data_IF_773058005854
#
_entry.id   IF_773058005854
#
_cell.length_a   1.000
_cell.length_b   1.000
_cell.length_c   1.000
_cell.angle_alpha   90.00
_cell.angle_beta   90.00
_cell.angle_gamma   90.00
#
_symmetry.space_group_name_H-M   'P 1'
#
loop_
_entity.id
_entity.type
_entity.pdbx_description
1 polymer ?
#
# COMPACT_ATOMS: atom_id res chain seq x y z
N UNK A 1 -9.90 7.82 33.87
CA UNK A 1 -8.69 7.98 32.99
C UNK A 1 -9.96 8.87 31.70
N UNK A 2 -10.13 10.02 31.21
CA UNK A 2 -10.87 9.85 30.05
C UNK A 2 -11.04 9.03 28.73
N UNK A 3 -11.87 9.33 28.23
CA UNK A 3 -12.30 8.45 26.99
C UNK A 3 -11.44 8.71 25.93
N UNK A 4 -10.67 8.11 25.33
CA UNK A 4 -10.44 8.50 24.08
C UNK A 4 -10.78 7.98 23.04
N UNK A 5 -11.06 9.04 22.25
CA UNK A 5 -11.52 8.38 20.45
C UNK A 5 -10.73 8.34 19.53
N UNK A 6 -10.78 7.23 18.73
CA UNK A 6 -9.62 6.82 18.04
C UNK A 6 -10.36 6.11 16.80
N UNK A 7 -9.97 6.24 15.55
CA UNK A 7 -10.44 6.03 14.22
C UNK A 7 -9.45 6.21 13.27
N UNK A 8 -9.96 4.63 12.22
CA UNK A 8 -8.92 4.54 11.07
C UNK A 8 -9.79 5.57 10.17
N UNK A 9 -9.38 6.54 9.75
CA UNK A 9 -9.99 7.66 9.13
C UNK A 9 -9.47 8.00 7.17
N UNK A 10 -8.94 6.41 7.23
CA UNK A 10 -8.62 6.53 5.77
C UNK A 10 -8.64 5.09 5.17
N UNK A 11 -9.71 4.38 4.93
CA UNK A 11 -10.20 2.77 4.97
C UNK A 11 -10.69 2.07 3.35
N UNK A 12 -10.64 1.26 2.71
CA UNK A 12 -11.29 1.14 1.25
C UNK A 12 -12.02 -0.67 1.93
N UNK A 13 -13.04 -0.79 1.06
CA UNK A 13 -14.20 -1.84 0.79
C UNK A 13 -14.58 -2.14 -0.71
N UNK A 14 -14.67 -3.58 -0.51
CA UNK A 14 -14.68 -3.97 -1.86
C UNK A 14 -16.03 -3.05 -3.02
N UNK A 15 -16.23 -1.46 -2.75
CA UNK A 15 -16.62 -0.49 -3.01
C UNK A 15 -15.80 -0.02 -4.06
N UNK A 16 -14.92 0.02 -3.74
CA UNK A 16 -12.98 0.52 -4.53
C UNK A 16 -12.92 0.11 -5.76
N UNK A 17 -13.59 -0.24 -6.51
CA UNK A 17 -14.53 -1.29 -7.84
C UNK A 17 -13.79 -0.54 -8.71
N UNK A 18 -13.22 0.76 -9.18
CA UNK A 18 -12.49 1.46 -9.93
C UNK A 18 -11.37 1.64 -9.94
N UNK A 19 -10.23 1.05 -10.34
CA UNK A 19 -8.66 1.01 -10.38
C UNK A 19 -8.14 2.42 -11.45
N UNK A 20 -7.25 2.98 -10.29
CA UNK A 20 -6.67 4.01 -10.14
C UNK A 20 -5.13 3.15 -11.33
N UNK A 21 -4.54 2.47 -10.71
CA UNK A 21 -3.71 1.56 -11.40
C UNK A 21 -3.72 0.90 -12.75
N UNK A 22 -3.07 1.27 -13.44
CA UNK A 22 -3.20 0.51 -14.96
C UNK A 22 -2.84 -1.42 -14.48
N UNK A 23 -2.10 -1.68 -13.98
CA UNK A 23 -2.06 -3.07 -13.79
C UNK A 23 -3.14 -3.43 -13.30
N UNK A 24 -4.03 -2.86 -12.55
CA UNK A 24 -4.99 -3.87 -11.97
C UNK A 24 -6.17 -3.46 -12.72
N UNK A 25 -5.72 -2.56 -13.30
CA UNK A 25 -7.39 -2.64 -14.80
C UNK A 25 -6.80 -3.30 -15.26
N UNK A 26 -5.70 -4.07 -15.92
CA UNK A 26 -5.54 -4.69 -17.57
C UNK A 26 -5.74 -6.14 -16.75
N UNK A 27 -5.65 -6.38 -15.91
CA UNK A 27 -6.11 -7.26 -14.91
C UNK A 27 -6.95 -7.97 -14.55
N UNK A 28 -8.18 -6.79 -15.09
CA UNK A 28 -9.78 -7.27 -14.19
C UNK A 28 -9.73 -7.13 -12.71
N UNK A 29 -8.89 -6.64 -11.54
CA UNK A 29 -9.11 -6.64 -10.59
C UNK A 29 -9.53 -5.42 -10.29
N UNK A 30 -10.65 -5.60 -8.78
CA UNK A 30 -10.76 -4.32 -8.00
C UNK A 30 -9.63 -4.34 -7.03
N UNK A 31 -9.38 -3.06 -6.64
CA UNK A 31 -8.69 -2.26 -5.77
C UNK A 31 -8.84 -3.47 -4.30
N UNK A 32 -10.09 -3.55 -4.15
CA UNK A 32 -10.07 -4.18 -3.13
C UNK A 32 -11.18 -5.14 -2.69
N UNK A 33 -11.04 -5.87 -1.99
CA UNK A 33 -12.17 -7.17 -1.79
C UNK A 33 -13.43 -7.56 -0.54
N UNK A 34 -12.65 -6.13 0.23
CA UNK A 34 -13.05 -6.32 1.95
C UNK A 34 -14.20 -5.95 1.98
N UNK A 35 -15.29 -6.84 2.86
CA UNK A 35 -16.87 -6.77 2.96
C UNK A 35 -16.46 -5.47 4.50
N UNK A 36 -17.72 -4.39 4.28
CA UNK A 36 -17.76 -3.68 4.54
C UNK A 36 -17.85 -3.80 6.54
N UNK A 37 -18.69 -4.92 6.72
CA UNK A 37 -19.51 -5.55 7.71
C UNK A 37 -18.06 -6.22 8.42
N UNK A 38 -17.23 -6.30 7.63
CA UNK A 38 -15.61 -7.19 8.13
C UNK A 38 -14.68 -6.10 8.65
N UNK A 39 -15.13 -4.89 8.23
CA UNK A 39 -13.94 -3.83 8.19
C UNK A 39 -14.48 -3.31 9.80
N UNK A 40 -15.08 -2.48 10.29
CA UNK A 40 -16.69 -2.66 11.01
C UNK A 40 -16.18 -3.28 12.19
N UNK A 41 -16.35 -4.86 12.11
CA UNK A 41 -16.00 -5.58 12.79
C UNK A 41 -14.50 -5.60 13.45
N UNK A 42 -13.39 -5.45 12.68
CA UNK A 42 -12.05 -5.69 12.94
C UNK A 42 -11.88 -4.38 13.21
N UNK A 43 -12.19 -3.27 12.86
CA UNK A 43 -12.14 -1.79 13.66
C UNK A 43 -13.07 -1.70 15.45
N UNK A 44 -13.42 -2.29 15.68
CA UNK A 44 -14.24 -2.74 16.71
C UNK A 44 -13.29 -3.59 17.44
N UNK A 45 -13.04 -4.53 17.49
CA UNK A 45 -12.23 -5.48 17.73
C UNK A 45 -10.78 -4.80 18.13
N UNK A 46 -10.18 -3.75 17.27
CA UNK A 46 -8.58 -3.02 17.53
C UNK A 46 -9.31 -1.68 18.32
N UNK A 47 -10.56 -1.81 18.81
CA UNK A 47 -10.25 -0.99 19.88
C UNK A 47 -10.87 0.50 19.10
N UNK A 48 -11.23 0.82 18.23
CA UNK A 48 -11.84 1.91 17.61
C UNK A 48 -13.17 2.57 18.04
N UNK A 49 -12.96 3.48 18.39
CA UNK A 49 -14.28 4.10 18.92
C UNK A 49 -15.14 4.81 17.99
N UNK A 50 -14.90 5.10 17.23
CA UNK A 50 -15.78 4.82 15.35
C UNK A 50 -15.01 4.77 14.31
N UNK A 51 -16.22 4.44 13.38
CA UNK A 51 -15.76 3.32 12.51
C UNK A 51 -16.43 4.59 10.68
N UNK A 52 -15.82 4.91 9.52
CA UNK A 52 -15.88 4.60 8.37
C UNK A 52 -15.44 4.18 7.46
N UNK A 53 -15.94 4.12 6.29
CA UNK A 53 -14.70 3.81 5.32
C UNK A 53 -15.12 5.01 4.14
N UNK A 54 -14.10 5.08 3.35
CA UNK A 54 -13.16 5.88 2.53
C UNK A 54 -13.38 5.79 0.76
N UNK A 55 -14.20 4.93 0.83
CA UNK A 55 -14.11 4.04 -1.11
C UNK A 55 -14.01 5.70 -1.68
N UNK A 56 -13.43 5.14 -2.80
CA UNK A 56 -13.12 5.89 -4.23
C UNK A 56 -14.29 6.48 -5.06
N UNK A 57 -14.57 7.92 -4.84
CA UNK A 57 -15.95 8.36 -5.30
C UNK A 57 -17.15 7.60 -5.02
N UNK A 58 -17.16 7.02 -3.88
CA UNK A 58 -18.24 6.04 -3.60
C UNK A 58 -18.62 6.10 -1.63
N UNK A 59 -19.74 5.92 -1.70
CA UNK A 59 -20.39 5.87 -0.30
C UNK A 59 -21.08 4.49 0.01
N UNK A 60 -21.44 3.60 -1.12
CA UNK A 60 -21.86 2.24 -0.44
C UNK A 60 -21.17 1.62 0.84
N UNK A 61 -19.96 1.51 1.01
CA UNK A 61 -19.64 1.13 1.77
C UNK A 61 -19.99 1.44 2.70
N UNK A 62 -19.91 2.76 2.93
CA UNK A 62 -20.38 3.13 4.58
C UNK A 62 -21.80 3.45 4.90
N UNK A 63 -23.07 3.22 3.64
CA UNK A 63 -24.36 3.10 3.24
C UNK A 63 -24.56 1.99 4.59
N UNK A 64 -24.09 0.57 3.73
CA UNK A 64 -24.28 -0.60 4.43
C UNK A 64 -23.75 -0.80 6.08
N UNK A 65 -22.85 -0.07 6.78
CA UNK A 65 -22.31 0.09 8.05
C UNK A 65 -23.12 1.02 8.92
N UNK A 66 -23.71 2.14 8.24
CA UNK A 66 -24.68 3.16 9.16
C UNK A 66 -25.40 3.01 9.94
N UNK A 67 -26.22 1.49 9.86
CA UNK A 67 -26.78 0.76 10.73
C UNK A 67 -25.88 0.11 12.36
N UNK A 68 -24.81 0.34 12.57
CA UNK A 68 -24.23 0.23 13.54
C UNK A 68 -23.71 2.15 14.14
N UNK A 69 -23.39 1.55 15.76
CA UNK A 69 -23.20 2.57 16.59
C UNK A 69 -21.78 3.53 15.91
N UNK A 70 -21.54 4.77 15.87
CA UNK A 70 -20.74 5.48 15.61
C UNK A 70 -20.14 5.13 14.16
N UNK A 71 -20.65 4.78 13.66
CA UNK A 71 -20.33 5.41 12.06
C UNK A 71 -20.98 6.33 11.45
N UNK A 72 -19.85 6.97 9.95
CA UNK A 72 -20.17 8.32 9.44
C UNK A 72 -20.23 7.97 8.02
N UNK A 73 -20.64 8.69 7.28
CA UNK A 73 -20.22 8.62 5.81
C UNK A 73 -19.09 9.39 5.13
N UNK A 74 -17.88 8.76 4.63
CA UNK A 74 -16.75 9.28 3.93
C UNK A 74 -17.03 9.01 2.40
N UNK A 75 -15.85 9.39 1.86
CA UNK A 75 -15.44 9.37 0.77
C UNK A 75 -13.74 10.29 -0.24
N UNK A 76 -13.15 8.84 -0.07
CA UNK A 76 -11.66 9.22 -1.23
C UNK A 76 -12.13 9.73 -2.41
N UNK A 77 -12.12 11.27 -2.73
CA UNK A 77 -12.83 11.92 -3.51
C UNK A 77 -11.07 12.38 -4.65
N UNK A 78 -11.11 11.45 -5.59
CA UNK A 78 -10.24 12.31 -6.76
C UNK A 78 -10.34 13.76 -7.44
N UNK A 79 -10.00 14.66 -6.96
CA UNK A 79 -10.07 15.88 -7.68
C UNK A 79 -9.04 15.83 -8.56
N UNK A 80 -9.67 17.26 -9.48
CA UNK A 80 -8.59 17.68 -10.19
C UNK A 80 -8.25 18.98 -10.33
N UNK A 81 -6.89 19.67 -10.50
CA UNK A 81 -6.50 20.81 -11.08
C UNK A 81 -6.89 20.93 -12.75
N UNK A 82 -7.71 22.05 -12.99
CA UNK A 82 -8.09 21.67 -14.44
C UNK A 82 -7.25 22.32 -15.24
N UNK A 83 -6.32 23.28 -14.71
CA UNK A 83 -5.06 23.45 -16.12
C UNK A 83 -3.52 22.24 -15.78
N UNK A 84 -3.50 22.00 -14.85
CA UNK A 84 -1.80 21.01 -15.24
C UNK A 84 -2.92 19.39 -15.51
N UNK A 85 -4.25 19.25 -15.20
CA UNK A 85 -4.91 17.80 -14.93
C UNK A 85 -4.20 17.02 -14.38
N UNK A 86 -3.63 16.97 -12.76
CA UNK A 86 -2.87 16.40 -11.75
C UNK A 86 -4.05 16.07 -10.99
N UNK A 87 -4.06 14.97 -10.83
CA UNK A 87 -5.26 14.81 -9.84
C UNK A 87 -4.53 14.28 -7.89
N UNK A 88 -5.67 14.84 -7.19
CA UNK A 88 -5.29 14.70 -6.00
C UNK A 88 -6.70 13.67 -5.06
N UNK A 89 -6.43 13.73 -4.25
CA UNK A 89 -7.38 12.33 -3.20
C UNK A 89 -6.96 13.04 -2.25
N UNK A 90 -8.90 13.70 -1.90
CA UNK A 90 -9.03 14.42 -1.15
C UNK A 90 -10.22 13.27 -0.39
N UNK A 91 -9.79 13.56 1.02
CA UNK A 91 -10.79 12.39 2.17
C UNK A 91 -11.86 13.51 2.20
N UNK A 92 -13.13 13.04 2.51
CA UNK A 92 -14.30 13.99 3.33
C UNK A 92 -14.53 13.17 4.21
N UNK A 93 -15.63 13.84 5.31
CA UNK A 93 -15.53 12.63 6.82
C UNK A 93 -17.23 13.57 7.13
N UNK A 94 -18.15 12.69 7.71
CA UNK A 94 -19.06 13.10 8.36
C UNK A 94 -20.37 13.89 6.98
N UNK A 95 -20.05 13.41 5.94
CA UNK A 95 -21.15 14.20 5.19
C UNK A 95 -22.09 13.70 5.05
N UNK A 96 -23.24 13.92 4.11
CA UNK A 96 -24.83 13.37 3.94
C UNK A 96 -24.51 13.04 2.71
N UNK A 97 -25.33 12.64 2.43
CA UNK A 97 -25.73 11.93 0.58
C UNK A 97 -25.68 12.76 -0.27
N UNK A 98 -26.43 14.05 -0.16
CA UNK A 98 -26.85 14.86 -0.73
C UNK A 98 -25.48 16.12 -0.97
N UNK A 99 -24.35 16.32 0.11
CA UNK A 99 -23.20 16.58 0.26
C UNK A 99 -22.70 15.87 -0.85
N UNK A 100 -22.16 14.95 -0.42
CA UNK A 100 -21.55 13.99 -1.44
C UNK A 100 -21.96 13.65 -3.21
N UNK A 101 -23.24 13.90 -3.45
CA UNK A 101 -23.27 14.37 -4.99
C UNK A 101 -22.83 15.60 -5.76
N UNK A 102 -23.27 16.80 -4.75
CA UNK A 102 -22.75 17.94 -4.99
C UNK A 102 -21.20 17.76 -4.98
N UNK A 103 -20.56 17.20 -4.31
CA UNK A 103 -18.65 16.88 -4.47
C UNK A 103 -18.30 16.38 -5.68
N UNK A 104 -19.16 15.18 -6.11
CA UNK A 104 -18.98 14.82 -7.37
C UNK A 104 -19.25 15.10 -8.53
N UNK A 105 -19.82 16.13 -8.75
CA UNK A 105 -19.98 17.25 -10.09
C UNK A 105 -19.04 18.06 -9.91
N UNK A 106 -18.54 19.00 -8.63
CA UNK A 106 -17.47 19.63 -8.27
C UNK A 106 -15.98 19.37 -8.53
N UNK A 107 -15.68 17.95 -8.29
CA UNK A 107 -14.51 17.30 -8.38
C UNK A 107 -13.51 17.38 -9.37
N UNK A 108 -14.16 17.73 -10.69
CA UNK A 108 -13.16 18.17 -11.57
C UNK A 108 -12.51 19.62 -11.14
N UNK A 109 -12.79 20.25 -10.76
CA UNK A 109 -11.85 21.68 -10.44
C UNK A 109 -12.15 21.51 -8.87
N UNK A 110 -10.77 21.42 -8.50
CA UNK A 110 -10.17 21.63 -7.26
C UNK A 110 -11.07 22.92 -6.61
N UNK A 111 -10.67 23.72 -7.17
CA UNK A 111 -10.86 24.87 -6.86
C UNK A 111 -12.49 25.25 -5.88
N UNK A 112 -13.30 25.11 -7.21
CA UNK A 112 -14.22 25.08 -6.90
C UNK A 112 -15.01 23.61 -5.88
N UNK A 113 -14.53 22.79 -6.03
CA UNK A 113 -14.57 21.63 -4.79
C UNK A 113 -13.86 22.45 -3.62
N UNK A 114 -12.72 22.49 -3.11
CA UNK A 114 -12.38 23.28 -2.01
C UNK A 114 -13.38 25.04 -1.26
N UNK A 115 -13.72 25.61 -2.62
CA UNK A 115 -15.01 26.87 -1.76
C UNK A 115 -16.15 25.97 -1.06
N UNK A 116 -16.54 24.77 -2.21
CA UNK A 116 -18.00 24.27 -1.48
C UNK A 116 -17.48 23.22 -0.41
N UNK A 117 -16.42 22.45 -0.01
CA UNK A 117 -16.35 22.26 1.36
C UNK A 117 -15.89 23.60 2.64
N UNK A 118 -15.39 24.43 1.94
CA UNK A 118 -15.32 25.31 2.72
C UNK A 118 -16.22 25.73 3.21
N UNK A 119 -17.53 25.86 2.65
CA UNK A 119 -18.81 26.90 2.86
C UNK A 119 -19.33 26.19 3.45
N UNK A 120 -19.66 24.86 3.16
CA UNK A 120 -20.68 23.81 3.84
C UNK A 120 -20.05 23.49 5.14
N UNK A 121 -19.04 23.68 5.80
CA UNK A 121 -18.24 23.59 6.94
C UNK A 121 -17.75 21.75 7.16
N UNK A 122 -17.36 21.28 5.58
CA UNK A 122 -17.08 19.89 6.00
C UNK A 122 -15.51 19.39 5.82
N UNK A 123 -15.42 18.55 6.88
CA UNK A 123 -14.04 18.09 7.83
C UNK A 123 -14.07 17.18 6.19
N UNK A 124 -12.90 17.74 5.85
CA UNK A 124 -11.98 17.18 5.02
C UNK A 124 -10.55 17.07 5.06
N UNK A 125 -9.76 16.08 4.13
CA UNK A 125 -8.08 16.44 4.45
C UNK A 125 -7.39 15.92 2.85
N UNK A 126 -6.53 15.85 2.97
CA UNK A 126 -5.50 15.97 1.55
C UNK A 126 -4.86 14.69 1.96
N UNK A 127 -5.39 13.31 1.06
CA UNK A 127 -4.68 11.85 1.41
C UNK A 127 -3.74 11.60 0.83
N UNK A 128 -2.84 11.10 1.08
CA UNK A 128 -1.49 10.77 1.04
C UNK A 128 -0.55 12.00 0.14
N UNK A 129 -0.52 13.61 0.74
CA UNK A 129 -0.33 14.61 0.05
C UNK A 129 0.77 14.37 -1.17
N UNK A 130 2.55 13.79 -0.68
CA UNK A 130 3.52 13.32 -1.60
C UNK A 130 3.04 11.96 -2.79
N UNK A 131 2.27 11.74 -2.94
CA UNK A 131 1.91 10.32 -3.67
C UNK A 131 1.47 11.31 -4.78
N UNK A 132 2.01 10.68 -5.95
CA UNK A 132 1.60 10.96 -7.60
C UNK A 132 0.61 10.36 -7.85
N UNK A 133 -0.70 10.53 -7.93
CA UNK A 133 -1.31 9.72 -8.04
C UNK A 133 -2.02 9.54 -9.99
N UNK A 134 -1.29 10.43 -10.46
CA UNK A 134 -1.43 10.04 -12.14
C UNK A 134 -0.29 10.65 -12.83
N UNK A 135 0.63 10.46 -12.03
CA UNK A 135 1.90 11.04 -12.52
C UNK A 135 2.15 12.89 -13.00
N UNK A 136 1.66 13.46 -12.27
CA UNK A 136 1.42 14.72 -12.71
C UNK A 136 2.31 16.01 -11.23
N UNK A 137 2.07 15.27 -10.30
CA UNK A 137 2.02 15.45 -9.29
C UNK A 137 3.75 16.54 -8.91
N UNK A 138 3.33 17.72 -9.45
CA UNK A 138 4.90 18.86 -8.92
C UNK A 138 5.22 19.47 -7.47
N UNK A 139 6.22 20.25 -7.57
CA UNK A 139 6.24 21.38 -6.45
C UNK A 139 5.60 22.38 -6.53
N UNK A 140 5.00 22.97 -7.76
CA UNK A 140 4.18 23.80 -7.51
C UNK A 140 2.60 23.41 -7.43
N UNK A 141 2.38 22.34 -8.06
CA UNK A 141 1.37 21.62 -7.28
C UNK A 141 1.01 21.50 -5.81
N UNK A 142 2.30 21.27 -5.03
CA UNK A 142 2.81 21.20 -3.54
C UNK A 142 2.40 22.48 -3.02
N UNK A 143 2.83 23.15 -3.64
CA UNK A 143 2.40 25.02 -3.28
C UNK A 143 1.23 25.20 -3.26
N UNK A 144 0.22 24.57 -4.13
CA UNK A 144 -1.33 25.02 -4.71
C UNK A 144 -1.83 24.21 -3.51
N UNK A 145 -1.51 23.47 -2.70
CA UNK A 145 -2.13 22.45 -2.20
C UNK A 145 -2.02 23.24 -0.75
N UNK A 146 -0.78 23.56 -0.61
CA UNK A 146 0.00 24.34 0.77
C UNK A 146 -1.15 25.50 1.30
N UNK A 147 -1.53 26.00 0.20
CA UNK A 147 -2.36 27.23 0.30
C UNK A 147 -4.52 26.84 -0.17
N UNK A 148 -4.57 25.91 -0.78
CA UNK A 148 -5.90 25.05 -0.33
C UNK A 148 -6.69 24.83 0.46
N UNK A 149 -5.75 23.59 1.43
CA UNK A 149 -5.96 22.97 2.25
C UNK A 149 -5.55 22.97 3.45
N UNK A 150 -5.94 22.82 4.82
CA UNK A 150 -5.42 23.12 5.98
C UNK A 150 -5.14 21.54 6.31
N UNK A 151 -5.57 20.48 6.24
CA UNK A 151 -5.33 18.98 6.84
C UNK A 151 -4.74 18.06 6.35
N UNK A 152 -4.04 17.43 6.55
CA UNK A 152 -2.87 16.71 5.84
C UNK A 152 -3.11 15.34 6.05
N UNK A 153 -2.87 13.79 5.51
CA UNK A 153 -2.78 12.84 5.98
C UNK A 153 -1.21 12.00 6.30
N UNK A 154 -1.04 11.83 7.42
CA UNK A 154 0.06 10.53 7.13
C UNK A 154 -0.68 9.48 7.30
N UNK A 155 -0.48 9.09 6.10
CA UNK A 155 -0.94 7.84 5.22
C UNK A 155 -0.47 6.42 5.58
N UNK A 156 -0.98 5.71 6.36
CA UNK A 156 -0.51 4.13 6.41
C UNK A 156 0.02 3.36 5.41
N UNK A 157 -0.39 3.54 4.15
CA UNK A 157 0.30 2.75 2.60
C UNK A 157 1.67 3.42 2.42
N UNK A 158 2.09 4.45 2.96
CA UNK A 158 3.21 4.92 2.37
C UNK A 158 4.55 4.95 3.42
N UNK A 159 5.17 5.43 3.04
CA UNK A 159 6.84 5.30 3.70
C UNK A 159 7.26 6.45 4.84
N UNK A 160 7.48 5.52 6.05
CA UNK A 160 7.89 6.88 7.19
C UNK A 160 8.78 8.15 6.90
N UNK A 161 9.20 7.61 5.57
CA UNK A 161 10.51 8.71 5.29
C UNK A 161 9.46 9.99 4.33
N UNK A 162 8.29 9.57 3.71
CA UNK A 162 7.22 10.54 3.26
C UNK A 162 6.47 11.32 4.44
N UNK A 163 5.65 10.58 5.26
CA UNK A 163 5.43 10.90 6.10
C UNK A 163 6.31 11.86 7.16
N UNK A 164 7.42 11.89 7.90
CA UNK A 164 8.46 12.81 8.17
C UNK A 164 9.04 14.15 7.14
N UNK A 165 9.25 13.74 6.16
CA UNK A 165 8.82 14.76 5.06
C UNK A 165 7.92 15.79 4.77
N UNK A 166 6.88 15.41 4.69
CA UNK A 166 5.77 15.89 5.18
C UNK A 166 5.21 16.62 5.88
N UNK A 167 5.46 16.24 7.57
CA UNK A 167 5.70 16.83 8.60
C UNK A 167 6.34 17.75 8.56
N UNK A 168 7.85 17.75 8.52
CA UNK A 168 9.18 18.47 8.72
C UNK A 168 8.36 19.85 7.38
N UNK A 169 8.27 19.72 6.27
CA UNK A 169 7.92 20.90 5.57
C UNK A 169 6.62 21.66 6.04
N UNK A 170 5.72 20.87 6.50
CA UNK A 170 4.19 21.26 6.99
C UNK A 170 4.49 22.70 8.45
N UNK A 171 5.88 21.96 8.94
CA UNK A 171 6.20 22.62 10.34
C UNK A 171 6.88 24.27 10.37
N UNK A 172 7.63 24.47 8.74
CA UNK A 172 8.41 25.63 8.33
C UNK A 172 7.05 26.37 7.59
N UNK A 173 6.04 26.09 7.53
CA UNK A 173 4.90 27.36 7.17
C UNK A 173 4.82 28.69 8.29
N UNK A 174 4.60 29.86 7.55
CA UNK A 174 4.25 30.72 8.30
C UNK A 174 3.39 31.59 7.54
N UNK A 175 2.93 32.85 8.31
CA UNK A 175 2.21 33.68 7.32
C UNK A 175 2.63 34.41 5.59
N UNK A 176 3.86 34.88 5.86
CA UNK A 176 4.29 35.32 4.84
C UNK A 176 4.82 34.45 3.80
N UNK A 177 5.44 33.34 4.14
CA UNK A 177 5.17 32.32 3.15
C UNK A 177 3.98 31.95 2.63
N UNK A 178 3.14 31.82 2.89
CA UNK A 178 1.39 31.43 2.56
C UNK A 178 0.98 32.53 1.59
N UNK A 179 1.13 33.92 1.90
CA UNK A 179 0.75 35.21 1.54
C UNK A 179 1.57 35.40 0.22
N UNK A 180 2.55 34.71 0.21
CA UNK A 180 3.64 34.74 -0.88
C UNK A 180 3.20 33.74 -2.18
N UNK A 181 3.00 32.36 -1.46
CA UNK A 181 2.32 31.01 -2.29
C UNK A 181 1.05 31.76 -3.08
N UNK A 182 0.00 31.94 -2.58
CA UNK A 182 -1.55 33.35 -2.11
C UNK A 182 -0.85 33.85 -3.81
N UNK A 183 -0.42 34.88 -3.46
CA UNK A 183 0.04 35.92 -4.36
C UNK A 183 0.65 35.26 -5.79
N UNK A 184 1.24 33.89 -5.76
CA UNK A 184 2.23 33.26 -6.70
C UNK A 184 0.91 32.39 -7.82
N UNK A 185 0.66 32.10 -7.09
CA UNK A 185 -0.63 31.29 -7.71
C UNK A 185 -2.06 32.17 -8.23
N UNK A 186 -2.08 33.03 -7.45
CA UNK A 186 -3.49 33.33 -7.46
C UNK A 186 -4.72 32.97 -7.11
N UNK A 187 -4.30 32.53 -5.72
CA UNK A 187 -5.22 31.32 -4.87
C UNK A 187 -5.71 32.44 -3.70
N UNK A 188 -7.18 32.32 -3.13
CA UNK A 188 -7.29 32.58 -2.10
C UNK A 188 -7.51 32.06 -0.78
N UNK A 189 -6.54 31.96 0.19
CA UNK A 189 -6.38 31.05 1.29
C UNK A 189 -7.90 30.95 2.38
N UNK A 190 -7.93 30.06 2.45
CA UNK A 190 -9.40 29.97 3.41
C UNK A 190 -8.91 29.10 4.92
N UNK A 191 -9.05 29.97 5.71
CA UNK A 191 -8.85 29.99 6.89
C UNK A 191 -7.31 30.31 7.28
N UNK A 192 -6.78 29.95 8.97
CA UNK A 192 -5.08 29.71 9.13
C UNK A 192 -4.54 28.52 9.02
N UNK A 193 -4.29 29.36 6.86
CA UNK A 193 -3.53 28.55 6.60
C UNK A 193 -2.27 27.89 6.54
N UNK A 194 -1.38 28.52 7.69
CA UNK A 194 -0.15 28.52 8.03
C UNK A 194 -0.48 27.40 8.96
N UNK A 195 -1.52 27.21 9.62
CA UNK A 195 -1.72 26.34 10.78
C UNK A 195 -1.95 24.77 10.58
N UNK A 196 -1.39 23.67 9.91
CA UNK A 196 -1.57 22.83 9.40
C UNK A 196 -1.87 21.66 10.36
N UNK A 197 -3.01 20.93 10.51
CA UNK A 197 -3.07 19.78 10.94
C UNK A 197 -3.04 18.83 10.40
N UNK A 198 -3.17 17.53 11.19
CA UNK A 198 -3.02 16.08 10.23
C UNK A 198 -3.72 14.68 10.85
N UNK A 199 -4.20 14.38 10.01
CA UNK A 199 -5.03 12.89 10.17
C UNK A 199 -4.22 11.59 9.83
N UNK A 200 -4.47 10.23 10.39
CA UNK A 200 -3.48 9.25 9.93
C UNK A 200 -4.64 8.05 9.51
N UNK A 201 -4.74 7.15 8.78
CA UNK A 201 -5.30 6.39 8.46
C UNK A 201 -4.72 5.37 8.03
N UNK A 202 -5.13 4.00 7.81
CA UNK A 202 -4.53 2.58 7.07
C UNK A 202 -4.27 2.66 5.72
N UNK A 203 -5.43 3.28 5.05
CA UNK A 203 -5.41 3.22 3.58
C UNK A 203 -5.32 1.66 3.05
N UNK A 204 -6.30 0.85 3.68
CA UNK A 204 -5.89 -0.81 3.11
C UNK A 204 -7.08 -0.90 2.35
N UNK A 205 -6.84 -1.59 1.86
CA UNK A 205 -7.70 -2.47 0.59
C UNK A 205 -7.28 -3.71 0.58
N UNK A 206 -7.12 -4.54 1.89
CA UNK A 206 -6.86 -5.80 1.75
C UNK A 206 -7.28 -6.68 2.98
N UNK A 207 -8.16 -6.11 4.03
CA UNK A 207 -9.08 -6.34 5.28
C UNK A 207 -7.70 -7.28 6.13
N UNK A 208 -6.01 -6.72 6.31
CA UNK A 208 -5.25 -7.30 6.97
C UNK A 208 -4.89 -5.91 7.79
N UNK A 209 -5.28 -4.49 7.17
CA UNK A 209 -3.97 -3.55 8.04
C UNK A 209 -5.35 -2.39 8.34
N UNK A 210 -6.18 -3.00 8.42
CA UNK A 210 -7.48 -2.04 9.05
C UNK A 210 -7.34 -1.84 10.63
N UNK A 211 -7.04 -0.14 10.86
CA UNK A 211 -6.73 0.17 12.15
C UNK A 211 -5.58 -0.44 12.72
N UNK A 212 -4.57 -0.03 11.73
CA UNK A 212 -2.71 -0.53 11.58
C UNK A 212 -2.36 1.38 11.81
N UNK A 213 -2.81 1.77 11.15
CA UNK A 213 -2.57 3.08 11.34
C UNK A 213 -3.95 3.96 11.33
N UNK A 214 -4.37 4.66 12.81
CA UNK A 214 -5.68 5.30 13.39
C UNK A 214 -5.36 7.04 13.84
N UNK A 215 -5.91 7.75 14.06
CA UNK A 215 -5.97 8.69 14.51
C UNK A 215 -6.77 8.71 15.61
N UNK A 216 -6.20 9.33 16.90
CA UNK A 216 -6.68 9.86 18.30
C UNK A 216 -6.61 10.99 18.89
N UNK A 217 -7.73 10.92 19.85
CA UNK A 217 -8.05 12.21 20.74
C UNK A 217 -8.55 12.06 21.52
N UNK A 218 -8.06 12.76 22.76
CA UNK A 218 -8.71 12.87 24.16
C UNK A 218 -10.00 13.96 23.48
N UNK A 219 -10.98 13.79 25.20
CA UNK A 219 -12.40 14.83 24.86
C UNK A 219 -13.29 14.92 24.00
N UNK A 220 -13.58 14.03 23.43
CA UNK A 220 -14.77 14.12 22.75
C UNK A 220 -15.84 12.91 23.20
N UNK A 221 -17.04 13.18 23.21
CA UNK A 221 -18.50 12.98 23.29
C UNK A 221 -19.48 12.30 21.86
N UNK A 222 -18.63 12.73 20.78
CA UNK A 222 -19.21 12.15 19.16
C UNK A 222 -18.68 12.23 18.37
N UNK A 223 -18.78 12.11 17.42
CA UNK A 223 -18.05 11.50 15.70
C UNK A 223 -17.67 13.14 15.37
N UNK A 224 -18.67 13.84 15.54
CA UNK A 224 -18.61 15.47 15.12
C UNK A 224 -17.18 16.06 15.89
N UNK A 225 -17.72 16.44 17.47
CA UNK A 225 -16.57 16.39 18.40
C UNK A 225 -15.22 15.88 18.31
N UNK A 226 -15.06 15.05 17.95
CA UNK A 226 -13.87 14.11 17.37
C UNK A 226 -13.47 14.77 16.03
N UNK A 227 -13.68 14.65 15.40
CA UNK A 227 -13.51 15.23 13.85
C UNK A 227 -13.12 16.54 14.13
N UNK A 228 -13.80 17.10 14.99
CA UNK A 228 -13.55 18.70 15.00
C UNK A 228 -12.46 19.02 15.75
N UNK A 229 -11.93 18.12 16.86
CA UNK A 229 -10.57 17.91 17.71
C UNK A 229 -9.66 17.71 16.68
N UNK A 230 -9.80 16.76 16.21
CA UNK A 230 -8.57 16.07 15.49
C UNK A 230 -8.22 17.20 13.80
N UNK A 231 -8.99 17.30 12.88
CA UNK A 231 -9.15 17.71 11.70
C UNK A 231 -8.92 19.72 12.06
N UNK A 232 -9.76 20.47 12.55
CA UNK A 232 -9.85 21.75 13.06
C UNK A 232 -8.86 22.59 14.44
N UNK A 233 -9.01 21.57 15.50
CA UNK A 233 -8.05 21.78 16.82
C UNK A 233 -6.82 21.30 16.30
N UNK A 234 -6.20 20.63 15.27
CA UNK A 234 -5.31 20.06 15.57
C UNK A 234 -4.82 19.12 16.77
N UNK A 235 -5.17 18.81 17.59
CA UNK A 235 -6.03 17.98 18.90
C UNK A 235 -5.65 16.54 18.33
N UNK A 236 -4.59 15.80 18.17
CA UNK A 236 -4.53 14.63 17.50
C UNK A 236 -3.06 14.26 17.73
N UNK A 237 -3.42 12.02 18.04
CA UNK A 237 -2.38 11.79 18.13
C UNK A 237 -2.26 10.44 17.26
N UNK A 238 -1.05 10.45 16.65
CA UNK A 238 -1.26 9.50 15.14
C UNK A 238 0.09 8.27 16.16
N UNK A 239 -1.10 7.25 15.66
CA UNK A 239 -0.71 5.95 16.04
C UNK A 239 -1.17 4.96 15.22
N UNK A 240 0.33 3.80 14.88
CA UNK A 240 0.60 2.44 13.72
C UNK A 240 2.15 2.42 13.43
N UNK A 241 2.10 2.34 12.38
CA UNK A 241 3.18 2.56 11.44
C UNK A 241 2.98 2.24 9.89
N UNK A 242 4.32 2.90 9.49
CA UNK A 242 4.08 3.39 7.91
C UNK A 242 4.14 2.15 7.15
N UNK A 243 4.25 1.81 5.62
CA UNK A 243 4.51 1.13 5.32
C UNK A 243 5.92 0.98 4.60
N UNK A 244 6.14 -0.19 4.03
CA UNK A 244 7.29 -0.97 3.47
C UNK A 244 7.40 -1.01 2.02
N UNK A 245 7.74 -0.88 1.07
CA UNK A 245 7.72 -1.52 -0.41
C UNK A 245 7.69 -3.17 -0.30
N UNK A 246 8.39 -4.26 0.83
CA UNK A 246 7.83 -5.07 0.97
C UNK A 246 6.27 -5.12 1.01
N UNK A 247 5.60 -4.65 2.29
CA UNK A 247 4.59 -4.27 2.57
C UNK A 247 3.19 -4.16 1.72
N UNK A 248 3.76 -3.20 0.50
CA UNK A 248 2.74 -3.04 -1.02
C UNK A 248 2.67 -4.35 -1.55
N UNK A 249 4.00 -4.69 -1.93
CA UNK A 249 4.00 -5.46 -2.82
C UNK A 249 2.87 -7.22 -2.05
N UNK A 250 3.35 -7.17 -0.37
CA UNK A 250 2.09 -8.11 0.52
C UNK A 250 0.83 -8.12 -0.49
N UNK A 251 0.08 -6.71 -0.30
CA UNK A 251 -0.71 -6.03 -0.24
C UNK A 251 -0.90 -6.65 -1.58
N UNK A 252 -0.18 -6.24 -3.35
CA UNK A 252 -0.93 -6.44 -4.19
C UNK A 252 -0.66 -8.40 -4.47
N UNK A 253 -0.09 -8.78 -3.62
CA UNK A 253 -0.35 -10.29 -3.87
C UNK A 253 -1.73 -10.75 -3.09
N UNK A 254 -1.56 -10.20 -1.95
CA UNK A 254 -3.10 -10.22 -1.41
C UNK A 254 -4.62 -10.02 -1.95
N UNK A 255 -4.05 -9.33 -2.72
CA UNK A 255 -5.35 -8.39 -3.79
C UNK A 255 -5.64 -9.25 -5.01
N UNK A 256 -4.55 -10.02 -5.31
CA UNK A 256 -4.54 -11.17 -6.23
C UNK A 256 -5.05 -12.18 -5.66
N UNK A 257 -4.90 -12.69 -4.68
CA UNK A 257 -4.81 -13.64 -4.09
C UNK A 257 -6.48 -14.10 -3.84
N UNK A 258 -7.13 -12.74 -3.09
CA UNK A 258 -8.50 -12.57 -2.95
C UNK A 258 -9.21 -12.79 -4.06
N UNK A 259 -8.70 -11.96 -5.38
CA UNK A 259 -9.85 -12.25 -6.49
C UNK A 259 -9.88 -13.86 -7.01
N UNK A 260 -8.49 -13.91 -7.25
CA UNK A 260 -8.52 -16.27 -7.61
C UNK A 260 -9.15 -16.85 -6.61
N UNK A 261 -9.06 -16.72 -5.33
CA UNK A 261 -9.90 -17.31 -4.49
C UNK A 261 -11.51 -17.03 -4.56
N UNK A 262 -11.62 -16.34 -4.51
CA UNK A 262 -13.15 -15.90 -4.71
C UNK A 262 -13.99 -16.56 -6.03
N UNK A 263 -12.99 -16.67 -7.26
CA UNK A 263 -13.03 -16.48 -8.29
C UNK A 263 -13.10 -18.23 -8.73
N UNK A 264 -12.25 -19.03 -8.18
CA UNK A 264 -12.19 -20.38 -8.52
C UNK A 264 -12.08 -21.24 -7.12
N UNK A 265 -12.94 -20.74 -5.97
CA UNK A 265 -13.55 -21.37 -5.35
C UNK A 265 -12.28 -21.89 -4.30
N UNK A 266 -11.37 -21.10 -4.31
CA UNK A 266 -9.90 -21.78 -3.52
C UNK A 266 -9.89 -22.06 -2.16
N UNK A 267 -10.72 -21.82 -1.41
CA UNK A 267 -10.91 -22.33 0.03
C UNK A 267 -11.47 -23.83 0.47
N UNK A 268 -11.78 -24.45 -0.68
CA UNK A 268 -12.40 -25.83 -0.84
C UNK A 268 -11.23 -26.74 -0.77
N UNK A 269 -10.02 -26.06 -0.98
CA UNK A 269 -8.91 -26.93 -1.73
C UNK A 269 -7.72 -26.69 -0.29
N UNK A 270 -7.56 -25.73 0.32
CA UNK A 270 -6.87 -25.14 1.20
C UNK A 270 -6.57 -26.12 2.36
N UNK A 271 -7.51 -27.03 2.61
CA UNK A 271 -7.53 -27.74 3.73
C UNK A 271 -6.29 -29.28 3.39
N UNK A 272 -6.66 -29.31 2.40
CA UNK A 272 -5.56 -30.23 1.43
C UNK A 272 -4.12 -30.15 1.38
N UNK A 273 -3.79 -28.97 0.83
CA UNK A 273 -2.34 -28.49 0.06
C UNK A 273 -1.73 -27.65 1.61
N UNK A 274 -0.82 -28.04 1.74
CA UNK A 274 0.50 -27.46 2.95
C UNK A 274 0.68 -25.82 1.92
N UNK A 275 1.60 -25.93 1.16
CA UNK A 275 1.57 -24.77 0.39
C UNK A 275 0.42 -24.10 0.30
N UNK A 276 -0.53 -24.29 -0.12
CA UNK A 276 -1.86 -23.05 -0.24
C UNK A 276 -2.08 -22.78 1.31
N UNK A 277 -2.13 -24.05 2.40
CA UNK A 277 -2.42 -23.26 3.83
C UNK A 277 -0.81 -21.96 3.99
N UNK A 278 0.02 -22.05 3.50
CA UNK A 278 0.80 -21.06 4.09
C UNK A 278 0.91 -19.93 3.16
N UNK A 279 0.18 -19.77 2.01
CA UNK A 279 -0.15 -18.91 0.62
C UNK A 279 -1.33 -18.05 1.76
N UNK A 280 -2.56 -18.94 2.19
CA UNK A 280 -3.60 -18.15 2.58
C UNK A 280 -3.59 -17.89 4.04
N UNK A 281 -2.40 -18.22 4.53
CA UNK A 281 -2.61 -17.40 6.06
C UNK A 281 -1.58 -16.64 6.20
N UNK A 282 -0.51 -16.47 4.86
CA UNK A 282 0.66 -15.33 4.77
C UNK A 282 -0.19 -14.23 4.08
N UNK A 283 -1.51 -14.64 3.21
CA UNK A 283 -1.97 -13.09 2.28
C UNK A 283 -3.52 -13.00 2.92
N UNK A 284 -4.21 -14.00 3.96
CA UNK A 284 -5.24 -13.48 4.40
C UNK A 284 -5.19 -13.20 5.78
N UNK A 285 -4.14 -13.53 6.69
CA UNK A 285 -4.16 -14.08 7.92
C UNK A 285 -5.34 -14.45 8.44
N UNK A 286 -5.61 -15.45 7.68
CA UNK A 286 -7.06 -16.43 8.10
C UNK A 286 -6.06 -17.51 9.29
N UNK A 287 -5.85 -17.46 10.48
CA UNK A 287 -5.79 -18.57 11.41
C UNK A 287 -6.40 -20.15 11.01
N UNK A 288 -5.87 -20.95 10.55
CA UNK A 288 -6.49 -22.31 10.52
C UNK A 288 -5.45 -22.98 11.57
N UNK A 289 -6.22 -23.49 11.93
CA UNK A 289 -5.76 -24.53 13.09
C UNK A 289 -4.57 -25.42 12.84
N UNK A 290 -3.43 -25.13 13.47
CA UNK A 290 -2.52 -25.21 13.61
C UNK A 290 -1.81 -26.62 13.59
N UNK A 291 -2.76 -27.93 14.36
CA UNK A 291 -2.97 -29.27 14.57
C UNK A 291 -2.98 -29.97 13.30
N UNK A 292 -3.28 -29.47 12.12
CA UNK A 292 -3.73 -30.41 11.43
C UNK A 292 -2.20 -29.80 9.90
N UNK A 293 -1.67 -29.05 9.99
CA UNK A 293 -0.77 -28.63 9.51
C UNK A 293 0.92 -29.71 10.02
N UNK A 294 1.03 -29.46 10.92
CA UNK A 294 1.71 -30.63 11.58
C UNK A 294 1.59 -31.90 11.24
N UNK A 295 0.34 -32.38 11.30
CA UNK A 295 0.41 -33.92 10.88
C UNK A 295 0.55 -34.11 9.32
N UNK A 296 -0.04 -33.19 8.69
CA UNK A 296 -0.17 -33.43 7.37
C UNK A 296 1.52 -33.41 6.92
N UNK A 297 2.48 -32.44 7.09
CA UNK A 297 3.86 -32.05 6.62
C UNK A 297 4.61 -33.63 7.17
N UNK A 298 3.97 -34.41 8.22
CA UNK A 298 4.79 -35.84 8.67
C UNK A 298 4.12 -37.16 7.35
N UNK A 299 2.96 -36.62 6.85
CA UNK A 299 2.63 -37.87 5.88
C UNK A 299 2.70 -37.31 4.10
N UNK A 300 3.34 -35.80 4.09
CA UNK A 300 4.32 -35.76 2.71
C UNK A 300 5.67 -36.27 2.94
N UNK A 301 5.94 -37.22 3.77
CA UNK A 301 6.70 -38.55 3.38
C UNK A 301 6.78 -39.52 2.90
N UNK A 302 4.88 -39.94 2.19
CA UNK A 302 4.52 -41.18 1.45
C UNK A 302 3.87 -41.17 0.59
N UNK A 303 3.43 -40.07 -0.40
CA UNK A 303 2.03 -40.12 -1.08
C UNK A 303 2.93 -39.42 -2.69
N UNK A 304 3.41 -39.80 -3.55
CA UNK A 304 3.76 -39.35 -4.99
C UNK A 304 2.15 -39.08 -5.09
N UNK A 305 1.94 -37.45 -5.60
CA UNK A 305 0.93 -36.93 -6.36
C UNK A 305 0.71 -37.58 -7.97
N UNK A 306 0.01 -38.25 -7.89
CA UNK A 306 -0.21 -38.57 -9.68
C UNK A 306 -0.80 -37.14 -10.44
N UNK A 307 0.40 -37.09 -11.10
CA UNK A 307 0.16 -35.87 -12.23
C UNK A 307 -0.73 -36.19 -13.28
N UNK A 308 -1.86 -35.63 -13.75
CA UNK A 308 -2.77 -35.73 -14.69
C UNK A 308 -1.96 -35.26 -16.15
N UNK A 309 -2.20 -36.20 -17.21
CA UNK A 309 -1.07 -36.45 -18.06
C UNK A 309 -0.90 -35.59 -19.31
N UNK A 310 -2.05 -34.02 -19.46
CA UNK A 310 -1.85 -33.30 -20.63
C UNK A 310 -1.63 -31.85 -19.97
N UNK A 311 -0.73 -31.42 -19.71
CA UNK A 311 -0.23 -29.63 -19.19
C UNK A 311 1.15 -29.65 -19.39
N UNK A 312 1.46 -29.65 -20.22
CA UNK A 312 3.06 -28.62 -20.31
C UNK A 312 3.59 -29.33 -18.94
N UNK A 313 5.20 -30.20 -19.53
CA UNK A 313 6.07 -30.95 -18.92
C UNK A 313 6.62 -29.35 -18.10
N UNK A 314 7.49 -28.51 -18.12
CA UNK A 314 7.48 -27.30 -17.65
C UNK A 314 6.73 -26.75 -16.72
N UNK A 315 5.50 -26.26 -16.67
CA UNK A 315 4.84 -25.32 -15.76
C UNK A 315 4.49 -26.94 -14.53
N UNK A 316 4.61 -28.05 -15.05
CA UNK A 316 4.52 -28.71 -13.94
C UNK A 316 5.35 -28.86 -13.28
N UNK A 317 6.97 -28.88 -13.49
CA UNK A 317 8.00 -28.62 -13.20
C UNK A 317 8.25 -27.46 -12.15
N UNK A 318 7.77 -26.56 -12.77
CA UNK A 318 7.97 -25.11 -11.78
C UNK A 318 7.02 -25.58 -10.46
N UNK A 319 5.95 -25.93 -10.69
CA UNK A 319 5.10 -25.99 -9.68
C UNK A 319 5.58 -26.71 -8.53
N UNK A 320 6.02 -28.24 -9.00
CA UNK A 320 6.52 -29.00 -8.30
C UNK A 320 8.01 -28.53 -7.53
N UNK A 321 8.67 -27.61 -8.32
CA UNK A 321 10.04 -26.97 -7.44
C UNK A 321 9.74 -26.03 -6.26
N UNK A 322 8.48 -25.05 -6.77
CA UNK A 322 7.74 -24.26 -5.93
C UNK A 322 6.89 -25.26 -4.14
N UNK A 323 6.17 -25.98 -4.84
CA UNK A 323 5.90 -26.95 -3.75
C UNK A 323 6.73 -27.38 -2.68
N UNK A 324 7.65 -27.93 -3.33
CA UNK A 324 8.72 -28.54 -2.68
C UNK A 324 9.72 -27.30 -2.02
N UNK A 325 10.07 -26.27 -2.46
CA UNK A 325 10.90 -25.42 -1.99
C UNK A 325 9.45 -24.90 -0.77
N UNK A 326 8.56 -24.16 -0.73
CA UNK A 326 7.59 -23.96 0.12
C UNK A 326 7.43 -24.48 1.59
N UNK A 327 7.65 -26.21 1.11
CA UNK A 327 7.48 -27.14 2.28
C UNK A 327 8.81 -27.42 3.01
N UNK A 328 10.06 -27.20 2.27
CA UNK A 328 11.08 -27.97 2.32
C UNK A 328 11.94 -26.80 3.43
N UNK A 329 11.74 -25.57 3.33
CA UNK A 329 12.49 -24.39 3.36
C UNK A 329 11.99 -23.30 4.51
N UNK A 330 10.27 -23.33 4.37
CA UNK A 330 9.71 -22.95 4.95
C UNK A 330 8.44 -23.17 6.13
N UNK A 331 8.84 -24.95 6.38
CA UNK A 331 8.13 -25.44 7.11
C UNK A 331 7.39 -24.87 8.44
N UNK A 332 8.47 -23.74 9.36
CA UNK A 332 8.38 -23.09 10.49
C UNK A 332 8.02 -21.77 9.86
N UNK A 333 7.54 -21.01 8.65
CA UNK A 333 7.21 -19.73 8.11
C UNK A 333 6.59 -19.33 8.99
N UNK A 334 5.35 -19.98 9.35
CA UNK A 334 3.81 -19.80 10.14
C UNK A 334 3.86 -19.66 11.71
N UNK A 335 5.41 -19.74 12.19
CA UNK A 335 5.28 -19.86 13.58
C UNK A 335 5.91 -18.54 13.99
N UNK A 336 4.79 -18.02 14.95
CA UNK A 336 4.88 -16.03 15.65
C UNK A 336 4.18 -15.50 13.94
N UNK A 337 3.57 -15.88 13.25
CA UNK A 337 2.87 -14.64 11.88
C UNK A 337 2.32 -13.65 12.90
N UNK A 338 2.99 -12.31 12.90
CA UNK A 338 1.99 -11.49 13.34
C UNK A 338 1.60 -10.34 12.09
N UNK A 339 1.03 -9.42 12.19
CA UNK A 339 0.85 -7.96 10.98
C UNK A 339 1.89 -7.32 10.82
N UNK A 340 3.05 -7.29 11.83
CA UNK A 340 4.23 -6.57 11.69
C UNK A 340 5.16 -7.24 10.66
N UNK A 341 5.31 -8.43 10.98
CA UNK A 341 5.85 -9.57 9.98
C UNK A 341 5.61 -10.34 9.07
N UNK A 342 4.14 -10.08 8.67
CA UNK A 342 3.74 -10.85 7.68
C UNK A 342 4.23 -10.70 5.73
N UNK A 343 4.45 -9.71 5.99
CA UNK A 343 5.03 -9.00 4.56
C UNK A 343 6.58 -9.50 4.71
N UNK A 344 6.92 -9.39 5.39
CA UNK A 344 9.04 -10.02 5.68
C UNK A 344 8.89 -11.47 5.87
N UNK A 345 7.73 -11.94 6.44
CA UNK A 345 7.65 -13.66 6.28
C UNK A 345 7.18 -13.80 4.51
N UNK A 346 6.53 -13.52 3.84
CA UNK A 346 5.81 -13.79 2.59
C UNK A 346 7.12 -13.44 1.34
N UNK A 347 7.86 -12.41 2.08
CA UNK A 347 9.25 -11.93 1.34
C UNK A 347 9.79 -13.03 1.24
N UNK A 348 10.57 -13.66 2.16
CA UNK A 348 11.09 -15.19 2.25
C UNK A 348 10.98 -15.85 1.08
N UNK A 349 9.36 -16.18 1.71
CA UNK A 349 9.05 -17.26 0.92
C UNK A 349 8.59 -17.27 -0.59
N UNK A 350 8.34 -15.41 -1.41
CA UNK A 350 8.74 -15.47 -2.51
C UNK A 350 9.95 -15.41 -3.23
N UNK A 351 10.87 -14.84 -1.95
CA UNK A 351 12.27 -14.59 -2.77
C UNK A 351 12.89 -16.41 -3.31
N UNK A 352 12.57 -17.23 -2.12
CA UNK A 352 13.49 -18.39 -2.21
C UNK A 352 12.60 -19.42 -3.07
N UNK A 353 11.07 -18.91 -3.54
CA UNK A 353 10.45 -19.45 -4.88
C UNK A 353 11.09 -18.61 -5.74
N UNK A 354 11.73 -17.65 -6.22
CA UNK A 354 11.89 -16.93 -7.24
C UNK A 354 13.32 -18.13 -7.54
N UNK A 355 13.92 -17.85 -6.61
CA UNK A 355 15.78 -18.08 -6.92
C UNK A 355 15.51 -19.38 -7.22
N UNK A 356 14.87 -20.38 -6.93
CA UNK A 356 14.49 -21.64 -7.10
C UNK A 356 13.85 -22.04 -8.50
N UNK A 357 13.18 -21.03 -8.84
CA UNK A 357 12.37 -20.69 -10.02
C UNK A 357 13.62 -20.43 -11.38
N UNK A 358 14.00 -19.35 -10.80
CA UNK A 358 15.02 -18.85 -11.95
C UNK A 358 16.51 -20.15 -12.35
N UNK A 359 17.17 -20.90 -11.03
CA UNK A 359 17.31 -21.62 -11.05
C UNK A 359 17.40 -22.75 -11.99
N UNK A 360 15.82 -23.34 -11.81
CA UNK A 360 15.50 -23.87 -12.45
C UNK A 360 15.28 -23.75 -13.99
N UNK A 361 14.77 -22.25 -14.60
CA UNK A 361 15.21 -22.08 -15.88
C UNK A 361 16.07 -21.69 -16.46
N UNK A 362 17.17 -21.40 -15.35
CA UNK A 362 18.63 -21.61 -16.13
C UNK A 362 19.38 -22.27 -16.04
N UNK A 363 19.15 -23.63 -15.70
CA UNK A 363 19.10 -24.91 -15.79
C UNK A 363 18.71 -25.60 -16.92
N UNK A 364 17.26 -25.53 -16.84
CA UNK A 364 16.91 -26.12 -18.22
C UNK A 364 17.83 -25.38 -19.55
N UNK A 365 17.34 -23.66 -19.53
CA UNK A 365 17.89 -23.19 -20.49
C UNK A 365 19.26 -23.51 -21.23
N UNK A 366 20.14 -23.92 -20.12
CA UNK A 366 21.74 -24.25 -20.34
C UNK A 366 21.54 -26.23 -20.98
N UNK A 367 20.84 -26.57 -20.76
CA UNK A 367 20.82 -28.25 -21.07
C UNK A 367 19.84 -27.59 -22.63
N UNK A 368 18.86 -27.13 -22.64
CA UNK A 368 18.28 -27.42 -24.01
C UNK A 368 19.69 -26.45 -25.19
N UNK A 369 19.87 -25.09 -24.45
CA UNK A 369 21.47 -25.09 -25.49
C UNK A 369 22.67 -26.36 -25.81
N UNK A 370 23.02 -26.83 -24.67
CA UNK A 370 23.75 -28.26 -25.24
C UNK A 370 22.99 -29.59 -25.59
N UNK A 371 21.84 -29.59 -25.48
CA UNK A 371 21.42 -30.51 -26.40
C UNK A 371 20.72 -29.70 -27.87
N UNK A 372 21.21 -28.50 -28.32
CA UNK A 372 20.48 -28.43 -29.11
C UNK A 372 19.26 -27.95 -29.41
N UNK A 373 18.40 -28.28 -28.50
CA UNK A 373 16.90 -27.80 -29.19
C UNK A 373 16.13 -26.80 -29.03
N UNK A 374 16.82 -26.15 -30.41
CA UNK A 374 15.77 -24.57 -29.90
C UNK A 374 14.72 -24.44 -30.22
N UNK A 375 13.79 -25.38 -30.54
CA UNK A 375 12.30 -25.30 -30.07
C UNK A 375 11.74 -25.35 -28.83
N UNK A 376 12.34 -25.95 -28.25
CA UNK A 376 12.07 -26.04 -26.40
C UNK A 376 12.18 -24.72 -25.84
N UNK A 377 13.27 -23.92 -26.12
CA UNK A 377 12.65 -22.41 -25.90
C UNK A 377 11.67 -22.01 -25.53
N UNK A 378 10.29 -21.96 -26.77
CA UNK A 378 9.09 -21.21 -27.05
C UNK A 378 8.36 -22.24 -25.53
N UNK A 379 8.53 -23.50 -25.24
CA UNK A 379 7.94 -23.43 -24.20
C UNK A 379 8.11 -23.20 -22.43
N UNK A 380 9.30 -22.33 -22.90
CA UNK A 380 10.10 -21.31 -21.57
C UNK A 380 9.37 -20.22 -21.51
N UNK A 381 8.54 -19.84 -22.11
CA UNK A 381 8.17 -18.50 -22.36
C UNK A 381 6.34 -18.62 -21.03
N UNK A 382 5.69 -19.82 -21.05
CA UNK A 382 4.88 -19.67 -20.07
C UNK A 382 5.11 -19.70 -18.44
N UNK A 383 7.14 -20.83 -18.29
CA UNK A 383 7.74 -20.59 -16.73
C UNK A 383 8.18 -19.53 -16.61
N UNK A 384 8.41 -18.65 -17.38
CA UNK A 384 9.18 -16.97 -17.21
C UNK A 384 8.15 -16.68 -17.29
N UNK A 385 6.70 -16.57 -17.71
CA UNK A 385 5.62 -15.49 -17.46
C UNK A 385 5.22 -16.00 -16.09
N UNK A 386 4.99 -17.24 -15.23
CA UNK A 386 4.44 -17.24 -14.02
C UNK A 386 6.02 -16.52 -12.50
N UNK A 387 6.95 -17.11 -13.06
CA UNK A 387 8.37 -15.54 -12.48
C UNK A 387 8.31 -14.62 -12.71
N UNK A 388 7.32 -13.97 -13.63
CA UNK A 388 7.70 -12.54 -14.13
C UNK A 388 6.50 -12.27 -12.91
N UNK A 389 5.06 -12.83 -12.95
CA UNK A 389 4.22 -12.86 -11.89
C UNK A 389 4.91 -12.48 -10.41
N UNK A 390 5.79 -13.41 -10.10
CA UNK A 390 6.35 -13.69 -8.85
C UNK A 390 7.30 -12.49 -8.17
N UNK A 391 7.54 -11.85 -9.23
CA UNK A 391 8.67 -10.80 -9.08
C UNK A 391 8.38 -9.15 -9.34
N UNK A 392 7.27 -9.40 -10.58
CA UNK A 392 6.77 -7.79 -10.60
C UNK A 392 6.26 -7.04 -9.56
N UNK A 393 5.35 -7.72 -8.86
CA UNK A 393 5.14 -6.81 -7.89
C UNK A 393 5.74 -6.24 -6.72
N UNK A 394 6.91 -6.89 -6.58
CA UNK A 394 8.09 -5.74 -6.03
C UNK A 394 8.88 -5.32 -6.60
N UNK A 395 9.00 -5.00 -8.01
CA UNK A 395 9.25 -4.20 -8.68
C UNK A 395 8.45 -3.12 -9.00
N UNK A 396 7.20 -3.11 -8.99
CA UNK A 396 5.74 -1.95 -8.81
C UNK A 396 6.53 -1.48 -7.32
N UNK A 397 6.20 -2.04 -6.46
CA UNK A 397 6.25 -1.22 -5.17
C UNK A 397 7.68 -0.49 -4.76
N UNK A 398 8.32 -1.59 -5.33
CA UNK A 398 9.68 -0.46 -4.89
C UNK A 398 9.66 1.16 -5.73
N UNK A 399 9.58 0.78 -7.00
CA UNK A 399 9.61 1.77 -8.36
C UNK A 399 8.75 2.77 -7.47
N UNK A 400 7.72 2.43 -7.31
CA UNK A 400 6.09 3.78 -6.41
C UNK A 400 7.06 4.11 -5.18
N UNK A 401 7.70 3.38 -4.50
CA UNK A 401 8.56 4.21 -3.50
C UNK A 401 9.62 4.94 -3.84
N UNK A 402 10.42 4.77 -4.36
CA UNK A 402 12.02 5.35 -4.93
C UNK A 402 11.28 6.51 -5.85
N UNK A 403 10.03 6.33 -6.56
CA UNK A 403 9.66 8.05 -6.85
C UNK A 403 9.01 8.74 -6.42
N UNK A 404 8.45 8.31 -5.40
CA UNK A 404 7.75 8.77 -4.24
C UNK A 404 9.20 9.69 -3.11
N UNK A 405 10.08 9.20 -3.15
CA UNK A 405 11.05 9.16 -2.13
C UNK A 405 11.96 10.69 -3.01
N UNK A 406 11.93 10.11 -4.20
CA UNK A 406 12.31 11.47 -5.18
C UNK A 406 11.99 12.45 -5.59
N UNK A 407 10.78 12.53 -5.23
CA UNK A 407 9.60 13.90 -5.03
C UNK A 407 9.72 14.58 -3.62
N UNK A 408 9.53 13.64 -2.66
CA UNK A 408 10.05 13.78 -1.40
C UNK A 408 11.14 14.71 -1.27
N UNK A 409 12.25 14.41 -2.09
CA UNK A 409 13.62 14.93 -1.38
C UNK A 409 13.55 16.21 -2.34
N UNK A 410 13.17 16.11 -3.54
CA UNK A 410 13.13 17.83 -4.28
C UNK A 410 12.42 18.34 -3.57
N UNK A 411 11.29 18.74 -2.82
CA UNK A 411 10.73 19.26 -2.19
C UNK A 411 11.32 19.40 -0.91
N UNK A 412 12.10 18.88 -0.11
CA UNK A 412 13.00 19.15 0.78
C UNK A 412 14.61 20.18 0.28
N UNK A 413 14.93 19.74 -0.61
CA UNK A 413 15.52 20.64 -1.21
C UNK A 413 14.70 21.88 -1.46
N UNK A 414 13.81 22.39 -2.30
CA UNK A 414 13.69 23.34 -2.62
C UNK A 414 13.28 24.30 -1.14
N UNK A 415 12.10 23.69 -0.36
CA UNK A 415 11.95 24.53 1.10
C UNK A 415 12.52 24.37 2.13
N UNK A 416 13.31 23.76 2.23
CA UNK A 416 14.16 23.84 3.38
C UNK A 416 16.28 23.89 2.97
N UNK A 417 16.11 23.55 1.74
CA UNK A 417 17.40 23.62 1.61
C UNK A 417 18.60 23.01 1.86
N UNK A 418 17.79 22.07 2.32
CA UNK A 418 18.42 20.32 2.97
C UNK A 418 18.99 19.58 1.49
N UNK A 419 20.36 19.20 1.17
CA UNK A 419 20.96 18.15 -0.14
C UNK A 419 20.92 17.10 0.58
N UNK A 420 20.01 16.10 0.19
CA UNK A 420 20.08 14.51 0.51
C UNK A 420 22.08 13.88 -0.12
N UNK A 421 22.63 13.69 1.40
CA UNK A 421 23.98 12.75 1.20
C UNK A 421 23.64 12.08 -0.15
N UNK A 422 24.64 11.86 -0.99
CA UNK A 422 24.80 11.23 -2.11
C UNK A 422 24.80 9.40 -1.79
N UNK A 423 24.13 8.73 -1.73
CA UNK A 423 24.56 7.17 -1.07
C UNK A 423 24.92 6.76 -2.75
N UNK A 424 25.96 6.61 -1.99
CA UNK A 424 26.98 5.56 -3.59
C UNK A 424 27.45 3.89 -2.99
N UNK A 425 26.57 3.53 -4.06
CA UNK A 425 26.75 1.42 -3.60
C UNK A 425 27.88 1.25 -5.08
N UNK A 426 28.71 0.40 -4.65
CA UNK A 426 29.58 0.39 -5.70
C UNK A 426 29.38 -1.90 -5.77
N UNK A 427 28.90 -1.92 -7.35
CA UNK A 427 29.05 -3.02 -7.28
C UNK A 427 29.89 -3.36 -7.89
N UNK A 428 31.05 -4.91 -7.57
CA UNK A 428 31.97 -5.60 -8.31
C UNK A 428 31.97 -6.75 -8.45
N UNK A 429 32.30 -7.66 -9.46
CA UNK A 429 32.58 -9.05 -9.32
C UNK A 429 34.24 -9.31 -8.97
N UNK A 430 35.10 -9.23 -8.92
CA UNK A 430 36.46 -8.13 -8.71
C UNK A 430 36.81 -8.04 -7.42
N UNK A 431 35.89 -7.85 -6.47
CA UNK A 431 36.16 -7.16 -4.99
C UNK A 431 37.29 -8.09 -4.72
N UNK A 432 37.80 -8.65 -4.52
CA UNK A 432 38.39 -9.83 -4.33
C UNK A 432 40.26 -9.92 -4.72
N UNK A 433 40.24 -9.55 -6.22
CA UNK A 433 40.69 -9.94 -7.49
C UNK A 433 42.08 -8.84 -7.14
N UNK A 434 43.54 -9.47 -8.06
CA UNK A 434 44.44 -8.32 -7.67
C UNK A 434 44.98 -7.56 -8.85
N UNK A 435 43.90 -7.12 -9.35
CA UNK A 435 43.88 -5.71 -10.27
C UNK A 435 43.64 -4.64 -9.81
N UNK A 436 43.93 -3.77 -10.63
CA UNK A 436 43.99 -2.27 -9.68
C UNK A 436 42.89 -1.39 -9.56
N UNK A 437 41.81 -2.04 -9.79
CA UNK A 437 40.51 -1.52 -10.05
C UNK A 437 39.72 -1.95 -8.61
N UNK A 438 40.14 -3.16 -8.39
CA UNK A 438 40.04 -3.89 -6.90
C UNK A 438 40.57 -3.41 -5.87
N UNK A 439 41.92 -3.04 -5.81
CA UNK A 439 43.06 -2.20 -5.10
C UNK A 439 42.62 -0.94 -4.84
N UNK A 440 42.18 -0.37 -5.54
CA UNK A 440 41.39 1.13 -6.00
C UNK A 440 40.04 1.06 -4.81
N UNK A 441 39.14 0.48 -4.98
CA UNK A 441 38.15 -0.71 -4.44
C UNK A 441 38.20 -0.59 -2.84
N UNK A 442 38.97 -1.46 -2.49
CA UNK A 442 39.34 -1.54 -1.08
C UNK A 442 39.59 -0.46 -0.55
N UNK A 443 40.87 0.54 -0.72
CA UNK A 443 41.67 1.00 -0.23
C UNK A 443 40.26 2.55 -0.28
N UNK A 444 39.08 2.94 -1.30
CA UNK A 444 37.36 3.28 -1.27
C UNK A 444 37.24 3.21 0.38
N UNK A 445 36.79 1.52 0.45
CA UNK A 445 36.17 1.27 1.51
C UNK A 445 36.85 1.22 3.27
N UNK A 446 38.37 1.43 3.29
CA UNK A 446 38.60 2.04 4.10
C UNK A 446 38.85 3.89 4.94
N UNK A 447 38.51 4.40 3.71
CA UNK A 447 37.95 6.03 3.63
C UNK A 447 36.56 6.02 4.18
N UNK A 448 36.11 5.63 3.88
CA UNK A 448 34.47 5.58 3.75
C UNK A 448 33.81 5.00 5.00
N UNK A 449 34.54 4.04 6.19
CA UNK A 449 34.47 3.43 7.28
C UNK A 449 34.58 5.09 8.38
#
# INVERSE_FOLDING_TARGET
MERKWKADLHIHSKYSDQPSDWLIKRFGLSECYTEPEHIYKTAQKKGMSCCTITDHNEIRGCLEILKYPNTFISSEITATFPEEECQLHILTYNISELQFYEIMKLRHNIYDLRDYLAENNIFHAVAHPLCAVNNRLTPEIFEKMLVLFNTFELNGCRDGYQNETLRLLLSTLNPDLINRLAEKHNIKPVGNVWEKTFVAGSDDHTGLKIATKYTESDDASSVEEFLENVIIKGKFEKKGFDLSPKGLAHNLYSIAYQHYSSKFGLEKFVTKDTSLKIVDQLLLNKKRDEDIISKLIMNYRSNRFMASENAHLLTNSLLNIINKTMITKHKDILKGVTLENIADKWFDVADSNINAGIKHLTDFLLNTLKTGNVFDIFHTLGSTGSLYFLVARYFLAYSIFDRDRKFSAELREQFLGEKHPVKVAHFTDTFYDVNGVAKTLQQGLKVGR
#
